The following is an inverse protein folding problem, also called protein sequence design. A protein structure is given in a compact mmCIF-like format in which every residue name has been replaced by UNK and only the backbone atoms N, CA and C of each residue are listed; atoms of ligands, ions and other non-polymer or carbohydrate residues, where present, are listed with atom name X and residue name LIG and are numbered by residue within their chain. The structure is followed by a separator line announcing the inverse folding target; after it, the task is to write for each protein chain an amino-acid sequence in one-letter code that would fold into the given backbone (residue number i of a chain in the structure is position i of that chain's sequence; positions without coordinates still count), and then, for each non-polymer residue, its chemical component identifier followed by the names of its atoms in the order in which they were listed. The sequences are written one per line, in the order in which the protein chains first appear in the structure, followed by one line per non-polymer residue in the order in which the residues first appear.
data_IF_059758519850
#
_entry.id   IF_059758519850
#
_cell.length_a   1.000
_cell.length_b   1.000
_cell.length_c   1.000
_cell.angle_alpha   90.00
_cell.angle_beta   90.00
_cell.angle_gamma   90.00
#
_symmetry.space_group_name_H-M   'P 1'
#
loop_
_entity.id
_entity.type
_entity.pdbx_description
1 polymer ?
#
# COMPACT_ATOMS: atom_id res chain seq x y z
N UNK A 1 17.46 -3.27 11.44
CA UNK A 1 16.56 -2.52 10.61
C UNK A 1 16.48 -3.07 8.96
N UNK A 2 15.59 -3.91 8.66
CA UNK A 2 15.36 -4.19 7.53
C UNK A 2 15.06 -3.59 6.18
N UNK A 3 14.57 -3.36 4.96
CA UNK A 3 14.02 -2.64 4.27
C UNK A 3 12.64 -1.88 4.27
N UNK A 4 12.13 -3.01 4.41
CA UNK A 4 10.76 -2.87 5.17
C UNK A 4 10.20 -2.16 6.30
N UNK A 5 11.05 -2.39 7.17
CA UNK A 5 11.15 -1.92 8.21
C UNK A 5 11.60 -0.01 8.03
N UNK A 6 12.55 0.27 7.70
CA UNK A 6 12.85 1.27 7.24
C UNK A 6 12.19 2.06 6.52
N UNK A 7 11.64 1.42 4.94
CA UNK A 7 10.38 2.06 4.41
C UNK A 7 9.50 2.89 5.59
N UNK A 8 8.75 1.45 6.05
CA UNK A 8 7.53 2.20 7.17
C UNK A 8 7.83 3.32 7.86
N UNK A 9 8.85 3.03 8.46
CA UNK A 9 9.43 4.55 9.24
C UNK A 9 9.75 5.81 8.33
N UNK A 10 10.54 5.61 7.46
CA UNK A 10 10.31 6.60 6.79
C UNK A 10 9.02 7.59 6.35
N UNK A 11 7.68 6.49 5.87
CA UNK A 11 6.72 7.07 5.46
C UNK A 11 6.01 7.90 6.83
N UNK A 12 6.70 6.99 8.29
CA UNK A 12 5.89 7.68 9.66
C UNK A 12 6.27 8.81 9.65
N UNK A 13 7.51 9.22 9.51
CA UNK A 13 8.40 10.30 9.34
C UNK A 13 7.97 11.47 8.55
N UNK A 14 7.54 11.04 7.82
CA UNK A 14 6.58 11.59 6.56
C UNK A 14 5.54 12.10 6.44
N UNK A 15 5.10 11.77 8.44
CA UNK A 15 3.55 12.13 8.50
C UNK A 15 2.37 11.34 7.93
N UNK A 16 2.77 9.95 7.40
CA UNK A 16 1.98 9.10 6.91
C UNK A 16 1.38 8.50 8.45
N UNK A 17 -0.10 8.31 8.21
CA UNK A 17 -0.35 7.95 9.84
C UNK A 17 -1.60 6.71 9.27
N UNK A 18 -1.91 6.60 8.06
CA UNK A 18 -2.76 5.34 7.62
C UNK A 18 -2.54 4.74 6.69
N UNK A 19 -2.74 3.35 6.64
CA UNK A 19 -2.04 1.99 5.33
C UNK A 19 -3.23 1.26 5.68
N UNK A 20 -4.24 1.60 3.99
CA UNK A 20 -5.17 0.48 3.63
C UNK A 20 -4.39 -0.37 2.94
N UNK A 21 -4.62 -1.88 3.35
CA UNK A 21 -4.18 -2.67 2.67
C UNK A 21 -4.49 -3.86 2.45
N UNK A 22 -4.48 -4.78 1.23
CA UNK A 22 -5.09 -5.98 1.02
C UNK A 22 -3.67 -7.00 0.40
N UNK A 23 -3.23 -7.50 1.81
CA UNK A 23 -2.07 -8.07 1.62
C UNK A 23 -2.04 -9.15 1.25
N UNK A 24 -1.31 -10.36 1.05
CA UNK A 24 -0.85 -11.62 0.20
C UNK A 24 0.47 -11.99 1.21
N UNK A 25 0.32 -13.01 0.44
CA UNK A 25 1.76 -13.94 1.05
C UNK A 25 3.46 -13.00 1.09
N UNK A 26 3.81 -12.60 -0.22
CA UNK A 26 4.55 -11.55 -0.62
C UNK A 26 4.70 -10.42 0.08
N UNK A 27 4.48 -10.09 0.48
CA UNK A 27 3.63 -8.38 1.49
C UNK A 27 4.00 -8.88 2.99
N UNK A 28 4.45 -9.98 3.35
CA UNK A 28 4.67 -9.78 4.99
C UNK A 28 5.61 -9.70 5.52
N UNK A 29 6.84 -9.42 5.09
CA UNK A 29 7.87 -8.45 5.58
C UNK A 29 7.04 -7.02 5.90
N UNK A 30 6.51 -6.33 4.98
CA UNK A 30 5.73 -5.08 5.17
C UNK A 30 4.55 -5.35 6.18
N UNK A 31 4.04 -6.38 5.92
CA UNK A 31 2.97 -6.44 7.27
C UNK A 31 3.26 -6.40 8.68
N UNK A 32 4.14 -7.19 8.80
CA UNK A 32 5.13 -7.36 9.95
C UNK A 32 5.68 -5.78 10.50
N UNK A 33 6.20 -5.51 9.35
CA UNK A 33 6.87 -3.56 9.72
C UNK A 33 6.08 -2.57 10.20
N UNK A 34 4.64 -2.98 9.20
CA UNK A 34 3.27 -2.02 9.80
C UNK A 34 3.14 -2.37 11.26
N UNK A 35 3.02 -3.46 11.89
CA UNK A 35 2.58 -4.13 12.61
C UNK A 35 3.61 -3.27 13.99
N UNK A 36 4.45 -3.22 13.56
CA UNK A 36 5.78 -2.15 14.63
C UNK A 36 5.61 -1.27 14.52
N UNK A 37 5.02 -0.74 14.10
CA UNK A 37 4.47 0.88 13.89
C UNK A 37 3.60 1.72 14.73
N UNK A 38 3.63 2.35 15.78
CA UNK A 38 2.21 2.26 16.28
C UNK A 38 1.69 3.43 16.09
N UNK A 39 2.65 4.49 15.06
CA UNK A 39 2.22 5.77 14.69
C UNK A 39 1.41 5.57 13.21
N UNK A 40 1.26 3.83 12.67
CA UNK A 40 0.48 4.04 11.91
C UNK A 40 -0.64 2.93 11.88
N UNK A 41 -1.79 3.59 11.18
CA UNK A 41 -2.87 2.45 11.54
C UNK A 41 -3.16 1.76 9.87
N UNK A 42 -3.27 0.61 10.21
CA UNK A 42 -3.33 -0.35 8.90
C UNK A 42 -4.91 -0.71 9.23
N UNK A 43 -5.54 -0.18 7.89
CA UNK A 43 -6.74 -0.89 7.29
C UNK A 43 -7.41 -1.91 6.77
N UNK A 44 -7.71 -3.13 6.92
CA UNK A 44 -7.84 -4.02 5.75
C UNK A 44 -8.98 -3.48 5.12
N UNK A 45 -8.63 -3.69 3.71
CA UNK A 45 -9.93 -3.91 2.73
C UNK A 45 -9.85 -4.97 2.29
N UNK A 46 -11.37 -5.78 1.90
CA UNK A 46 -10.98 -6.94 1.24
C UNK A 46 -11.51 -6.91 -0.49
N UNK A 47 -10.51 -6.16 -0.87
CA UNK A 47 -10.96 -6.18 -2.77
C UNK A 47 -10.01 -4.43 -3.01
N UNK A 48 -9.04 -4.45 -3.67
CA UNK A 48 -7.83 -3.63 -3.94
C UNK A 48 -8.23 -2.19 -4.74
N UNK A 49 -9.54 -2.60 -5.23
CA UNK A 49 -10.58 -1.43 -5.46
C UNK A 49 -11.11 -0.49 -4.17
N UNK A 50 -11.24 -1.33 -3.53
CA UNK A 50 -11.70 -0.50 -2.32
C UNK A 50 -10.36 0.24 -1.83
N UNK A 51 -9.59 -0.81 -1.32
CA UNK A 51 -8.01 0.36 -0.69
C UNK A 51 -7.80 1.27 -1.35
N UNK A 52 -7.43 1.23 -2.70
CA UNK A 52 -7.38 2.63 -3.53
C UNK A 52 -8.29 3.51 -3.13
N UNK A 53 -9.57 3.31 -3.47
CA UNK A 53 -10.81 4.09 -3.17
C UNK A 53 -10.96 4.97 -1.47
N UNK A 54 -10.90 3.97 -1.01
CA UNK A 54 -10.61 4.50 0.52
C UNK A 54 -8.99 5.47 0.79
N UNK A 55 -8.04 5.22 0.30
CA UNK A 55 -6.86 6.20 0.25
C UNK A 55 -7.37 7.32 -0.64
N UNK A 56 -7.67 7.09 -1.91
CA UNK A 56 -8.05 8.47 -2.53
C UNK A 56 -9.05 9.05 -2.36
N UNK A 57 -10.17 8.55 -1.20
CA UNK A 57 -11.16 9.80 0.06
C UNK A 57 -10.53 10.23 1.17
N UNK A 58 -9.70 9.54 1.72
CA UNK A 58 -8.54 9.93 2.56
C UNK A 58 -8.11 11.32 2.65
N UNK A 59 -6.93 10.81 1.22
CA UNK A 59 -6.20 12.12 1.08
C UNK A 59 -7.04 13.40 0.39
N UNK A 60 -8.29 13.38 0.11
CA UNK A 60 -9.17 14.52 -0.64
C UNK A 60 -10.06 14.82 1.31
N UNK A 61 -9.91 14.12 1.90
CA UNK A 61 -10.61 14.75 3.09
C UNK A 61 -9.71 15.65 3.90
N UNK A 62 -8.67 15.07 3.91
CA UNK A 62 -7.44 15.60 4.81
C UNK A 62 -6.33 16.13 4.08
N UNK A 63 -6.19 16.11 2.88
CA UNK A 63 -4.92 16.83 2.21
C UNK A 63 -3.45 15.71 2.50
N UNK A 64 -4.19 14.97 3.12
CA UNK A 64 -2.31 14.14 3.70
C UNK A 64 -2.90 13.01 3.11
N UNK A 65 -1.58 12.39 2.47
CA UNK A 65 -1.37 10.73 1.49
C UNK A 65 -1.50 10.08 2.39
N UNK A 66 -2.65 8.93 2.30
CA UNK A 66 -2.77 7.56 2.85
C UNK A 66 -1.45 6.78 1.83
N UNK A 67 -1.12 5.33 2.36
CA UNK A 67 -0.06 4.84 2.10
C UNK A 67 -1.33 3.48 1.58
N UNK A 68 -1.32 2.43 0.51
CA UNK A 68 -2.10 1.49 -0.17
C UNK A 68 -0.92 0.48 -0.34
N UNK A 69 -1.24 -0.85 0.19
CA UNK A 69 -0.35 -1.84 0.18
C UNK A 69 -1.10 -3.23 -0.67
N UNK A 70 -0.65 -3.09 -1.94
CA UNK A 70 -1.62 -4.14 -2.65
C UNK A 70 -0.37 -5.27 -3.13
N UNK A 71 -1.59 -6.64 -3.82
CA UNK A 71 -0.70 -7.98 -3.28
C UNK A 71 -0.44 -8.00 -5.24
N UNK A 72 1.19 -7.83 -5.46
CA UNK A 72 1.29 -7.90 -6.56
C UNK A 72 1.08 -7.11 -8.06
N UNK A 73 0.99 -7.80 -9.44
CA UNK A 73 0.46 -7.55 -10.39
C UNK A 73 -1.35 -7.01 -10.16
N UNK A 74 -1.69 -8.42 -9.84
CA UNK A 74 -3.39 -8.71 -9.82
C UNK A 74 -3.49 -7.54 -8.91
N UNK A 75 -3.22 -6.87 -7.61
CA UNK A 75 -3.99 -6.67 -6.66
C UNK A 75 -3.44 -4.79 -7.35
N UNK A 76 -2.79 -4.36 -8.20
CA UNK A 76 -2.19 -3.19 -8.42
C UNK A 76 -3.56 -3.50 -9.64
N UNK A 77 -3.63 -3.79 -10.65
CA UNK A 77 -4.46 -4.37 -12.11
C UNK A 77 -5.92 -3.58 -10.95
N UNK A 78 -6.37 -4.77 -10.42
CA UNK A 78 -7.73 -3.88 -9.10
C UNK A 78 -7.80 -2.54 -8.90
N UNK A 79 -6.51 -2.10 -8.51
CA UNK A 79 -6.81 -0.74 -7.41
C UNK A 79 -6.58 0.36 -8.55
N UNK A 80 -6.55 -0.30 -9.94
CA UNK A 80 -6.12 1.29 -10.78
C UNK A 80 -7.19 2.04 -11.18
N UNK A 81 -8.84 1.74 -11.27
CA UNK A 81 -9.71 2.56 -11.39
C UNK A 81 -9.91 4.23 -10.63
N UNK A 82 -9.40 3.44 -9.50
CA UNK A 82 -9.81 4.26 -8.33
C UNK A 82 -8.41 5.03 -8.37
N UNK A 83 -6.93 4.79 -8.58
CA UNK A 83 -5.57 5.44 -8.63
C UNK A 83 -6.02 6.21 -9.80
N UNK A 84 -6.59 6.12 -11.28
CA UNK A 84 -7.07 6.62 -12.04
C UNK A 84 -7.57 7.92 -11.70
N UNK A 85 -8.46 8.13 -10.48
CA UNK A 85 -9.80 8.77 -10.04
C UNK A 85 -8.78 10.07 -9.12
N UNK A 86 -7.75 9.22 -8.38
CA UNK A 86 -6.56 9.64 -7.45
C UNK A 86 -6.17 10.90 -8.06
N UNK A 87 -5.71 10.44 -9.38
CA UNK A 87 -4.54 11.36 -10.04
C UNK A 87 -5.52 12.34 -10.75
N UNK A 88 -6.49 12.04 -11.09
CA UNK A 88 -7.02 13.18 -11.98
C UNK A 88 -7.87 14.30 -11.07
N UNK A 89 -7.87 13.84 -9.47
CA UNK A 89 -8.15 14.66 -8.36
C UNK A 89 -7.22 15.43 -7.59
N UNK A 90 -5.88 14.53 -8.19
CA UNK A 90 -4.46 15.41 -7.70
C UNK A 90 -4.52 15.10 -6.18
N UNK A 91 -5.49 13.84 -5.52
CA UNK A 91 -4.67 13.38 -4.35
C UNK A 91 -3.55 12.93 -4.38
N UNK A 92 -2.98 13.59 -2.83
CA UNK A 92 -1.65 13.04 -2.28
C UNK A 92 -2.44 11.33 -2.08
N UNK A 93 -1.27 10.21 -2.43
CA UNK A 93 -1.52 8.83 -2.43
C UNK A 93 -0.09 7.90 -2.99
N UNK A 94 0.17 7.16 -1.64
CA UNK A 94 1.17 6.38 -1.76
C UNK A 94 1.28 4.65 -2.29
N UNK A 95 1.58 4.60 -3.69
CA UNK A 95 1.26 2.76 -3.35
C UNK A 95 2.49 2.19 -3.21
N UNK A 96 2.39 1.28 -2.47
CA UNK A 96 3.28 0.00 -2.22
C UNK A 96 2.72 -1.15 -2.76
N UNK A 97 3.60 -1.58 -3.88
CA UNK A 97 3.16 -2.66 -4.61
C UNK A 97 4.10 -4.07 -4.46
N UNK A 98 3.55 -5.04 -3.61
CA UNK A 98 4.40 -6.20 -3.31
C UNK A 98 4.57 -6.79 -4.59
N UNK A 99 5.85 -7.79 -4.64
CA UNK A 99 6.38 -8.51 -5.66
C UNK A 99 7.58 -9.74 -4.88
N UNK A 100 7.02 -10.80 -5.81
CA UNK A 100 8.05 -11.92 -6.09
C UNK A 100 9.61 -11.91 -5.75
N UNK A 101 9.90 -12.85 -5.08
CA UNK A 101 11.32 -13.08 -4.99
C UNK A 101 12.59 -12.67 -6.67
N UNK A 102 13.57 -12.12 -6.67
CA UNK A 102 13.90 -11.22 -7.66
C UNK A 102 13.76 -12.84 -8.98
N UNK A 103 14.26 -14.00 -8.49
CA UNK A 103 14.48 -15.27 -9.70
C UNK A 103 13.06 -15.68 -9.74
N UNK A 104 11.79 -15.14 -9.64
CA UNK A 104 10.84 -15.73 -9.63
C UNK A 104 10.46 -16.15 -11.04
N UNK A 105 10.40 -15.42 -12.17
CA UNK A 105 10.16 -15.60 -13.68
C UNK A 105 11.00 -17.16 -13.85
N UNK A 106 11.62 -17.80 -13.37
CA UNK A 106 12.40 -18.78 -13.52
C UNK A 106 11.56 -19.80 -13.11
N UNK A 107 10.58 -20.32 -12.74
CA UNK A 107 9.27 -20.86 -11.54
C UNK A 107 8.24 -20.63 -12.04
N UNK A 108 8.00 -19.83 -12.60
CA UNK A 108 6.51 -19.63 -13.24
C UNK A 108 5.49 -19.36 -12.37
N UNK A 109 6.04 -18.35 -11.37
CA UNK A 109 5.21 -18.19 -10.18
C UNK A 109 4.47 -16.77 -11.22
N UNK A 110 3.29 -17.00 -10.04
CA UNK A 110 1.51 -16.27 -10.87
C UNK A 110 1.93 -14.67 -10.69
#
# INVERSE_FOLDING_TARGET
MNGAEALMQTLCDGGVEVCFANPGTSEMQLVAAIDKQKKMRAILGLFEGVVTGAADGYGRMTDKPAVTLLHLGPGLANGLANLHNAKRARTPLINIVGDHAVDHLKYNAP
#
